data_IF_394208122340
#
_entry.id   IF_394208122340
#
_cell.length_a   1.000
_cell.length_b   1.000
_cell.length_c   1.000
_cell.angle_alpha   90.00
_cell.angle_beta   90.00
_cell.angle_gamma   90.00
#
_symmetry.space_group_name_H-M   'P 1'
#
loop_
_entity.id
_entity.type
_entity.pdbx_description
1 polymer ?
#
# COMPACT_ATOMS: atom_id res chain seq x y z
N UNK A 1 9.31 -12.16 36.82
CA UNK A 1 9.73 -11.82 35.12
C UNK A 1 9.77 -12.57 34.57
N UNK A 2 8.45 -12.71 33.38
CA UNK A 2 8.85 -13.66 32.05
C UNK A 2 9.27 -12.92 30.86
N UNK A 3 9.98 -13.94 30.97
CA UNK A 3 10.88 -14.18 29.26
C UNK A 3 9.96 -14.36 28.29
N UNK A 4 9.20 -13.10 27.20
CA UNK A 4 8.81 -13.11 26.24
C UNK A 4 10.10 -13.68 25.35
N UNK A 5 9.37 -14.66 24.77
CA UNK A 5 9.75 -15.54 23.89
C UNK A 5 9.11 -14.87 22.37
N UNK A 6 10.26 -14.36 21.84
CA UNK A 6 9.47 -13.69 20.63
C UNK A 6 9.93 -14.66 19.28
N UNK A 7 8.31 -15.48 18.84
CA UNK A 7 8.92 -16.18 17.51
C UNK A 7 9.11 -15.46 16.80
N UNK A 8 10.71 -15.38 15.72
CA UNK A 8 10.76 -14.92 15.10
C UNK A 8 10.26 -16.24 13.38
N UNK A 9 10.19 -14.71 12.65
CA UNK A 9 9.44 -15.33 11.34
C UNK A 9 10.31 -14.94 10.32
N UNK A 10 11.13 -15.50 9.32
CA UNK A 10 11.82 -14.07 8.40
C UNK A 10 11.62 -14.92 6.90
N UNK A 11 11.25 -13.42 5.73
CA UNK A 11 10.93 -14.29 4.57
C UNK A 11 11.94 -13.73 3.75
N UNK A 12 12.29 -14.55 2.51
CA UNK A 12 13.31 -14.64 2.07
C UNK A 12 12.82 -13.89 0.76
N UNK A 13 13.31 -12.03 0.68
CA UNK A 13 12.87 -11.44 -0.43
C UNK A 13 13.40 -12.30 -2.04
N UNK A 14 12.64 -11.88 -2.97
CA UNK A 14 12.99 -11.91 -4.55
C UNK A 14 15.15 -11.24 -4.51
N UNK A 15 15.31 -10.77 -4.00
CA UNK A 15 16.24 -9.99 -3.86
C UNK A 15 17.47 -10.96 -3.24
N UNK A 16 17.48 -12.11 -2.41
CA UNK A 16 18.00 -12.80 -1.50
C UNK A 16 18.46 -12.55 -0.46
N UNK A 17 17.76 -11.37 0.36
CA UNK A 17 17.87 -10.51 1.20
C UNK A 17 16.91 -11.46 2.72
N UNK A 18 16.84 -11.26 3.78
CA UNK A 18 16.39 -11.92 5.03
C UNK A 18 15.33 -10.24 5.25
N UNK A 19 14.75 -10.33 5.03
CA UNK A 19 13.62 -8.78 5.41
C UNK A 19 13.58 -8.71 6.94
N UNK A 20 13.33 -8.06 7.79
CA UNK A 20 12.71 -7.46 9.46
C UNK A 20 11.26 -7.72 9.02
N UNK A 21 10.40 -8.37 9.34
CA UNK A 21 8.81 -7.49 10.05
C UNK A 21 9.35 -6.66 11.32
N UNK A 22 9.30 -5.14 10.46
CA UNK A 22 9.27 -4.17 11.52
C UNK A 22 7.63 -4.12 12.21
N UNK A 23 7.25 -3.92 13.58
CA UNK A 23 6.07 -3.12 13.61
C UNK A 23 4.84 -2.74 12.66
N UNK A 24 5.41 -2.30 11.58
CA UNK A 24 4.93 -1.49 10.36
C UNK A 24 4.10 -2.65 9.44
N UNK A 25 4.50 -3.30 9.27
CA UNK A 25 4.60 -4.48 8.25
C UNK A 25 3.18 -4.97 8.17
N UNK A 26 1.85 -4.27 8.13
CA UNK A 26 0.52 -4.95 7.91
C UNK A 26 0.19 -4.37 6.48
N UNK A 27 1.11 -4.44 5.81
CA UNK A 27 0.47 -4.77 4.71
C UNK A 27 0.55 -5.60 3.35
N UNK A 28 -0.48 -6.16 2.95
CA UNK A 28 -0.45 -7.37 2.35
C UNK A 28 0.23 -6.70 1.02
N UNK A 29 1.78 -7.41 0.85
CA UNK A 29 1.85 -7.28 -0.98
C UNK A 29 1.33 -8.48 -1.43
N UNK A 30 0.05 -8.00 -2.26
CA UNK A 30 -0.97 -8.34 -2.58
C UNK A 30 -0.39 -9.23 -3.76
N UNK A 31 1.50 -8.56 -4.34
CA UNK A 31 2.25 -9.38 -5.61
C UNK A 31 2.65 -10.82 -5.33
N UNK A 32 2.61 -10.86 -3.88
CA UNK A 32 2.89 -12.31 -3.38
C UNK A 32 1.25 -12.91 -3.41
N UNK A 33 0.58 -12.85 -4.22
CA UNK A 33 -0.81 -13.62 -4.41
C UNK A 33 -0.17 -14.55 -5.56
N UNK A 34 0.54 -14.28 -6.73
CA UNK A 34 0.96 -14.94 -8.24
C UNK A 34 2.25 -16.03 -7.39
N UNK A 35 2.22 -17.27 -7.27
CA UNK A 35 3.17 -17.97 -7.18
C UNK A 35 4.22 -18.82 -8.36
N UNK A 36 5.01 -18.37 -8.04
CA UNK A 36 6.15 -19.11 -9.16
C UNK A 36 6.66 -20.21 -8.94
N UNK A 37 6.27 -21.06 -9.90
CA UNK A 37 6.67 -22.85 -9.83
C UNK A 37 7.82 -22.92 -10.34
N UNK A 38 8.47 -23.60 -9.81
CA UNK A 38 9.62 -23.75 -10.91
C UNK A 38 9.35 -24.65 -11.87
N UNK A 39 9.47 -24.19 -13.12
CA UNK A 39 8.98 -24.88 -14.34
C UNK A 39 7.79 -25.13 -14.77
N UNK A 40 7.06 -24.33 -14.47
CA UNK A 40 5.37 -24.01 -14.86
C UNK A 40 5.22 -22.42 -14.99
N UNK A 41 3.81 -22.26 -15.84
CA UNK A 41 3.02 -20.82 -15.69
C UNK A 41 3.26 -20.28 -14.67
N UNK A 42 3.10 -19.21 -14.32
CA UNK A 42 2.73 -18.59 -12.88
C UNK A 42 1.15 -18.80 -12.70
N UNK A 43 1.02 -18.53 -11.04
CA UNK A 43 -0.33 -19.45 -10.72
C UNK A 43 -1.09 -18.07 -9.73
N UNK A 44 -2.12 -17.67 -10.05
CA UNK A 44 -3.11 -16.49 -9.43
C UNK A 44 -3.72 -17.63 -8.23
N UNK A 45 -3.37 -17.37 -6.98
CA UNK A 45 -4.06 -18.12 -5.98
C UNK A 45 -5.49 -17.68 -5.72
N UNK A 46 -6.29 -18.35 -4.92
CA UNK A 46 -7.67 -17.85 -4.65
C UNK A 46 -7.36 -16.63 -3.53
N UNK A 47 -7.33 -15.58 -3.70
CA UNK A 47 -7.15 -14.57 -2.40
C UNK A 47 -8.57 -14.39 -2.04
N UNK A 48 -9.93 -15.09 -2.00
CA UNK A 48 -11.05 -15.14 -1.33
C UNK A 48 -10.70 -14.58 0.11
N UNK A 49 -9.64 -14.91 0.83
CA UNK A 49 -9.84 -15.12 2.48
C UNK A 49 -9.22 -13.32 2.88
N UNK A 50 -8.36 -12.81 1.62
CA UNK A 50 -8.03 -11.71 2.07
C UNK A 50 -9.13 -10.23 2.07
N UNK A 51 -10.03 -11.07 0.98
CA UNK A 51 -11.05 -10.27 1.45
C UNK A 51 -12.16 -9.94 1.76
N UNK A 52 -12.09 -10.84 2.12
CA UNK A 52 -13.41 -11.36 3.84
C UNK A 52 -12.62 -10.67 5.10
N UNK A 53 -11.03 -10.73 5.10
CA UNK A 53 -10.54 -10.42 6.55
C UNK A 53 -10.94 -8.50 5.77
N UNK A 54 -10.62 -8.11 5.03
CA UNK A 54 -10.68 -6.73 4.57
C UNK A 54 -12.01 -6.11 4.98
N UNK A 55 -12.86 -6.83 4.49
CA UNK A 55 -14.39 -6.90 4.66
C UNK A 55 -14.42 -6.56 6.11
N UNK A 56 -13.93 -7.39 7.14
CA UNK A 56 -14.28 -7.71 8.50
C UNK A 56 -13.96 -6.27 8.95
N UNK A 57 -12.53 -5.96 8.40
CA UNK A 57 -12.15 -4.58 8.95
C UNK A 57 -12.80 -3.20 8.95
N UNK A 58 -13.36 -3.30 7.41
CA UNK A 58 -14.01 -2.08 6.68
C UNK A 58 -15.17 -1.82 6.93
N UNK A 59 -16.29 -2.67 6.98
CA UNK A 59 -17.74 -2.99 6.84
C UNK A 59 -18.00 -2.25 8.05
N UNK A 60 -17.60 -1.22 9.25
CA UNK A 60 -17.70 -0.76 10.00
C UNK A 60 -17.81 1.21 10.11
N UNK A 61 -17.55 1.39 8.42
CA UNK A 61 -16.99 2.76 8.51
C UNK A 61 -18.06 3.45 8.32
N UNK A 62 -17.91 5.24 8.33
CA UNK A 62 -19.08 6.54 9.11
C UNK A 62 -20.08 6.47 7.71
N UNK A 63 -19.85 6.44 7.13
CA UNK A 63 -20.18 6.77 5.68
C UNK A 63 -21.89 5.56 5.09
N UNK A 64 -22.80 5.98 5.62
CA UNK A 64 -23.99 5.02 5.46
C UNK A 64 -24.65 5.12 4.19
N UNK A 65 -24.33 5.62 3.53
CA UNK A 65 -24.91 5.11 1.51
C UNK A 65 -23.66 4.57 1.24
N UNK A 66 -22.47 4.67 1.24
CA UNK A 66 -21.34 3.99 0.64
C UNK A 66 -20.86 2.51 1.14
N UNK A 67 -21.11 2.86 2.48
CA UNK A 67 -21.51 1.37 3.00
C UNK A 67 -21.92 0.70 2.62
N UNK A 68 -23.04 0.82 2.70
CA UNK A 68 -24.59 -0.20 2.15
C UNK A 68 -24.01 -0.89 0.79
N UNK A 69 -23.71 0.19 -0.09
CA UNK A 69 -23.24 -0.25 -1.57
C UNK A 69 -22.11 -0.97 -1.71
N UNK A 70 -20.77 -0.62 -0.71
CA UNK A 70 -19.85 -1.68 -0.60
C UNK A 70 -20.15 -2.81 -0.10
N UNK A 71 -20.97 -2.92 0.65
CA UNK A 71 -21.41 -4.54 1.52
C UNK A 71 -22.30 -5.01 0.58
N UNK A 72 -23.24 -4.54 -0.17
CA UNK A 72 -23.79 -4.95 -1.58
C UNK A 72 -22.79 -5.70 -2.60
N UNK A 73 -21.76 -5.40 -3.09
CA UNK A 73 -20.62 -5.47 -3.68
C UNK A 73 -19.97 -6.59 -3.25
N UNK A 74 -19.78 -6.87 -1.56
CA UNK A 74 -19.20 -7.96 -1.02
C UNK A 74 -20.26 -9.34 -1.45
N UNK A 75 -21.36 -8.74 -1.06
CA UNK A 75 -22.74 -9.75 -0.96
C UNK A 75 -22.69 -10.43 -2.25
N UNK A 76 -23.08 -9.62 -3.27
CA UNK A 76 -22.27 -10.36 -4.62
C UNK A 76 -21.46 -10.76 -4.84
N UNK A 77 -20.11 -10.60 -4.51
CA UNK A 77 -19.14 -11.43 -4.64
C UNK A 77 -19.22 -12.73 -3.87
N UNK A 78 -19.84 -12.63 -2.80
CA UNK A 78 -20.44 -13.78 -2.14
C UNK A 78 -21.46 -14.77 -2.57
N UNK A 79 -21.83 -14.65 -2.85
CA UNK A 79 -23.00 -15.05 -3.44
C UNK A 79 -22.51 -15.57 -4.79
N UNK A 80 -21.98 -14.76 -5.36
CA UNK A 80 -21.15 -15.60 -6.59
C UNK A 80 -20.44 -16.88 -7.51
N UNK A 81 -19.79 -16.73 -5.47
CA UNK A 81 -18.55 -17.62 -5.37
C UNK A 81 -19.71 -19.26 -5.42
N UNK A 82 -20.58 -19.09 -4.81
CA UNK A 82 -21.52 -20.36 -4.37
C UNK A 82 -22.15 -20.73 -6.10
N UNK A 83 -22.21 -20.17 -7.08
CA UNK A 83 -22.81 -20.70 -7.90
C UNK A 83 -22.06 -22.03 -8.87
N UNK A 84 -22.48 -23.28 -9.00
CA UNK A 84 -21.42 -24.04 -9.66
C UNK A 84 -21.84 -23.87 -11.14
N UNK A 85 -23.11 -23.55 -11.36
CA UNK A 85 -23.41 -23.26 -13.20
C UNK A 85 -23.19 -22.16 -13.62
N UNK A 86 -22.08 -22.18 -14.64
CA UNK A 86 -21.51 -21.18 -15.63
C UNK A 86 -22.24 -20.33 -15.82
N UNK A 87 -23.17 -20.55 -16.43
CA UNK A 87 -24.47 -19.24 -17.19
C UNK A 87 -24.87 -18.38 -16.06
N UNK A 88 -25.23 -18.60 -14.72
CA UNK A 88 -25.35 -18.05 -13.29
C UNK A 88 -24.20 -17.20 -13.08
N UNK A 89 -22.72 -17.84 -13.12
CA UNK A 89 -21.81 -17.44 -12.60
C UNK A 89 -21.36 -16.28 -13.09
N UNK A 90 -21.61 -16.48 -14.46
CA UNK A 90 -21.59 -15.11 -16.00
C UNK A 90 -22.13 -14.26 -15.39
N UNK A 91 -23.47 -13.99 -14.99
CA UNK A 91 -24.65 -13.03 -14.84
C UNK A 91 -24.42 -12.73 -13.39
N UNK A 92 -24.09 -13.34 -12.64
CA UNK A 92 -23.69 -12.68 -11.45
C UNK A 92 -22.56 -11.79 -11.05
N UNK A 93 -20.85 -12.08 -12.11
CA UNK A 93 -19.96 -11.94 -12.04
C UNK A 93 -20.21 -9.89 -12.98
N UNK A 94 -21.41 -10.57 -13.71
CA UNK A 94 -21.48 -9.04 -14.41
C UNK A 94 -21.97 -8.16 -13.92
N UNK A 95 -22.65 -8.10 -13.19
CA UNK A 95 -23.55 -7.44 -12.14
C UNK A 95 -22.61 -6.69 -11.12
N UNK A 96 -21.73 -7.73 -10.79
CA UNK A 96 -20.86 -7.22 -9.89
C UNK A 96 -19.57 -6.24 -10.54
N UNK A 97 -19.25 -6.42 -11.31
CA UNK A 97 -18.35 -5.78 -12.21
C UNK A 97 -19.05 -4.28 -12.52
N UNK A 98 -20.51 -4.52 -12.99
CA UNK A 98 -21.04 -2.99 -13.02
C UNK A 98 -21.35 -2.17 -11.92
N UNK A 99 -21.97 -2.95 -10.65
CA UNK A 99 -21.76 -2.45 -8.98
C UNK A 99 -20.11 -2.21 -9.19
N UNK A 100 -19.48 -2.93 -9.39
CA UNK A 100 -17.61 -1.98 -8.86
C UNK A 100 -17.22 -0.93 -9.63
N UNK A 101 -17.97 -1.01 -10.97
CA UNK A 101 -17.61 0.29 -11.71
C UNK A 101 -18.14 1.58 -11.10
N UNK A 102 -19.06 1.03 -10.80
CA UNK A 102 -20.37 2.21 -10.52
C UNK A 102 -19.72 3.10 -9.30
N UNK A 103 -19.53 2.32 -8.21
CA UNK A 103 -18.87 2.89 -6.66
C UNK A 103 -17.25 3.18 -6.69
N UNK A 104 -16.85 2.25 -7.77
CA UNK A 104 -15.39 2.87 -8.05
C UNK A 104 -15.30 4.36 -8.40
N UNK A 105 -15.85 5.00 -9.63
CA UNK A 105 -16.15 6.04 -9.67
C UNK A 105 -16.67 6.82 -9.09
N UNK A 106 -17.50 6.78 -8.06
CA UNK A 106 -18.30 7.85 -7.08
C UNK A 106 -17.02 7.82 -6.17
N UNK A 107 -16.50 6.76 -5.94
CA UNK A 107 -15.18 6.95 -4.51
C UNK A 107 -14.09 7.74 -6.08
N UNK A 108 -13.78 7.88 -6.78
CA UNK A 108 -12.57 8.68 -7.85
C UNK A 108 -13.30 10.24 -7.92
N UNK A 109 -14.55 10.30 -7.28
CA UNK A 109 -15.07 11.84 -7.64
C UNK A 109 -14.77 12.18 -5.89
N UNK A 110 -14.83 11.73 -5.01
CA UNK A 110 -14.63 11.77 -3.65
C UNK A 110 -13.43 12.20 -3.10
N UNK A 111 -12.31 11.48 -3.70
CA UNK A 111 -11.03 11.44 -3.54
C UNK A 111 -10.45 12.74 -4.49
N UNK A 112 -11.32 12.79 -5.05
CA UNK A 112 -10.48 14.28 -6.19
C UNK A 112 -11.01 15.37 -5.29
N UNK A 113 -12.81 15.33 -4.75
CA UNK A 113 -12.76 16.36 -4.05
C UNK A 113 -11.98 16.39 -2.48
N UNK A 114 -11.79 15.72 -1.83
CA UNK A 114 -10.90 15.43 -0.49
C UNK A 114 -9.39 15.85 -0.64
N UNK A 115 -8.72 15.85 -2.39
CA UNK A 115 -7.59 15.81 -2.22
C UNK A 115 -7.64 17.89 -2.51
N UNK A 116 -8.75 18.43 -3.31
CA UNK A 116 -8.90 19.76 -3.02
C UNK A 116 -8.77 20.48 -2.01
N UNK A 117 -9.49 19.75 -1.02
CA UNK A 117 -9.73 20.11 0.52
C UNK A 117 -8.34 19.90 1.12
N UNK A 118 -7.70 19.20 0.95
CA UNK A 118 -6.24 19.25 1.47
C UNK A 118 -5.58 20.43 0.97
N UNK A 119 -5.59 20.70 -0.30
CA UNK A 119 -4.58 22.02 -0.86
C UNK A 119 -5.37 23.20 -0.09
N UNK A 120 -6.77 23.39 0.30
CA UNK A 120 -7.26 24.45 0.60
C UNK A 120 -7.38 24.86 2.24
N UNK A 121 -7.52 23.95 2.81
CA UNK A 121 -7.45 24.18 4.52
C UNK A 121 -6.07 23.06 5.58
N UNK A 122 -5.39 24.20 5.72
CA UNK A 122 -4.19 23.43 6.40
C UNK A 122 -4.53 23.03 7.68
N UNK A 123 -5.14 23.12 8.28
CA UNK A 123 -6.15 23.10 9.87
C UNK A 123 -6.34 21.84 9.82
N UNK A 124 -6.88 21.48 8.86
CA UNK A 124 -8.10 19.85 8.84
C UNK A 124 -7.00 18.63 7.87
N UNK A 125 -5.82 19.17 7.72
CA UNK A 125 -5.32 18.37 6.67
C UNK A 125 -5.53 16.81 6.96
N UNK A 126 -4.91 16.57 8.61
CA UNK A 126 -5.57 15.15 9.17
C UNK A 126 -6.64 14.42 8.94
N UNK A 127 -7.76 15.50 9.40
CA UNK A 127 -8.93 14.94 9.44
C UNK A 127 -9.47 14.67 7.80
N UNK A 128 -8.64 15.48 6.89
CA UNK A 128 -8.57 14.73 5.55
C UNK A 128 -7.92 13.82 4.73
N UNK A 129 -6.63 13.49 5.71
CA UNK A 129 -6.21 12.36 5.10
C UNK A 129 -6.72 11.12 5.66
N UNK A 130 -7.49 11.10 6.99
CA UNK A 130 -8.40 10.17 7.50
C UNK A 130 -9.62 9.56 6.78
N UNK A 131 -10.13 11.08 6.09
CA UNK A 131 -11.59 10.78 5.23
C UNK A 131 -11.03 9.87 4.32
N UNK A 132 -9.70 10.27 3.73
CA UNK A 132 -9.68 9.99 2.47
C UNK A 132 -8.55 8.34 2.52
N UNK A 133 -8.48 8.12 4.15
CA UNK A 133 -8.02 6.61 4.44
C UNK A 133 -9.39 5.83 4.26
N UNK A 134 -10.49 6.11 4.40
CA UNK A 134 -11.53 5.45 4.88
C UNK A 134 -11.97 5.16 3.45
N UNK A 135 -12.14 6.24 2.06
CA UNK A 135 -12.54 6.00 0.80
C UNK A 135 -11.51 5.38 0.07
N UNK A 136 -10.31 5.41 0.07
CA UNK A 136 -9.29 4.37 -0.61
C UNK A 136 -9.02 2.90 0.26
N UNK A 137 -9.20 2.58 1.32
CA UNK A 137 -9.28 0.92 1.51
C UNK A 137 -11.09 0.75 1.12
N UNK A 138 -12.09 1.10 0.95
CA UNK A 138 -12.89 1.05 0.35
C UNK A 138 -12.71 0.79 -1.11
N UNK A 139 -12.26 1.42 -1.58
CA UNK A 139 -11.88 1.50 -3.05
C UNK A 139 -10.66 0.08 -3.62
N UNK A 140 -9.85 0.24 -2.79
CA UNK A 140 -8.70 -1.06 -2.76
C UNK A 140 -9.53 -2.55 -2.45
N UNK A 141 -10.56 -2.41 -1.37
CA UNK A 141 -11.52 -3.67 -0.94
C UNK A 141 -12.13 -3.94 -2.58
N UNK A 142 -13.19 -3.05 -2.82
CA UNK A 142 -14.09 -3.08 -4.18
C UNK A 142 -13.03 -3.53 -5.59
N UNK A 143 -11.88 -3.49 -5.49
CA UNK A 143 -10.80 -3.38 -6.53
C UNK A 143 -10.02 -4.99 -6.78
N UNK A 144 -10.48 -5.11 -5.30
CA UNK A 144 -10.29 -6.43 -5.08
C UNK A 144 -11.14 -7.61 -5.54
N UNK A 145 -12.49 -7.67 -5.11
CA UNK A 145 -13.69 -8.47 -5.60
C UNK A 145 -13.55 -8.33 -6.87
N UNK A 146 -13.28 -6.95 -7.32
CA UNK A 146 -13.55 -7.12 -9.03
C UNK A 146 -12.50 -8.09 -9.60
N UNK A 147 -11.26 -7.88 -9.25
CA UNK A 147 -9.92 -8.72 -9.80
C UNK A 147 -10.20 -9.93 -9.70
N UNK A 148 -10.61 -10.64 -8.57
CA UNK A 148 -11.02 -11.55 -7.66
C UNK A 148 -11.78 -12.32 -9.30
N UNK A 149 -13.28 -12.06 -9.10
CA UNK A 149 -14.61 -12.23 -9.80
C UNK A 149 -14.06 -12.21 -11.11
N UNK A 150 -13.25 -11.78 -11.90
CA UNK A 150 -12.98 -11.62 -13.31
C UNK A 150 -11.86 -12.99 -13.28
N UNK A 151 -10.65 -12.78 -12.42
CA UNK A 151 -9.77 -14.08 -12.78
C UNK A 151 -9.96 -15.41 -12.36
N UNK A 152 -11.29 -15.29 -11.62
CA UNK A 152 -12.01 -16.65 -11.83
C UNK A 152 -13.22 -17.35 -12.54
N UNK A 153 -13.13 -16.39 -13.76
CA UNK A 153 -13.97 -16.70 -14.87
C UNK A 153 -13.04 -16.36 -16.43
N UNK A 154 -12.47 -15.95 -16.06
CA UNK A 154 -11.26 -15.49 -17.62
C UNK A 154 -10.53 -14.85 -17.47
N UNK A 155 -9.34 -15.57 -16.81
CA UNK A 155 -7.87 -14.56 -16.22
C UNK A 155 -7.27 -14.38 -17.54
N UNK A 156 -7.60 -14.66 -18.78
CA UNK A 156 -6.91 -14.43 -20.00
C UNK A 156 -6.77 -13.26 -20.21
N UNK A 157 -8.59 -12.56 -19.84
CA UNK A 157 -8.97 -11.41 -20.21
C UNK A 157 -8.00 -10.12 -19.95
N UNK A 158 -7.37 -10.20 -19.03
CA UNK A 158 -6.56 -9.63 -18.21
C UNK A 158 -5.51 -8.47 -19.16
N UNK A 159 -5.08 -9.54 -19.86
CA UNK A 159 -4.08 -9.08 -20.90
C UNK A 159 -4.45 -8.02 -21.91
N UNK A 160 -5.68 -7.90 -22.19
CA UNK A 160 -6.37 -6.92 -22.57
C UNK A 160 -7.18 -5.93 -22.26
N UNK A 161 -7.12 -5.99 -20.62
CA UNK A 161 -7.54 -5.34 -19.37
C UNK A 161 -7.26 -3.80 -19.80
N UNK A 162 -7.49 -2.87 -19.86
CA UNK A 162 -6.98 -1.05 -19.78
C UNK A 162 -7.81 -0.63 -18.54
N UNK A 163 -9.06 -1.04 -17.97
CA UNK A 163 -9.99 -0.41 -17.12
C UNK A 163 -9.15 -0.41 -15.63
N UNK A 164 -9.40 -1.86 -15.11
CA UNK A 164 -8.40 -2.50 -14.03
C UNK A 164 -7.24 -1.70 -13.84
N UNK A 165 -6.53 -1.64 -14.95
CA UNK A 165 -5.04 -1.03 -14.41
C UNK A 165 -5.79 0.40 -14.86
N UNK A 166 -6.62 1.12 -15.33
CA UNK A 166 -6.82 2.56 -15.06
C UNK A 166 -7.14 2.73 -13.60
N UNK A 167 -7.66 2.56 -13.16
CA UNK A 167 -8.18 2.15 -11.74
C UNK A 167 -7.24 2.15 -10.50
N UNK A 168 -6.20 1.04 -10.93
CA UNK A 168 -4.75 1.33 -10.36
C UNK A 168 -4.48 2.77 -10.15
N UNK A 169 -4.13 2.85 -11.66
CA UNK A 169 -2.86 3.99 -11.96
C UNK A 169 -3.40 5.62 -11.34
N UNK A 170 -5.12 5.91 -11.84
CA UNK A 170 -5.69 6.48 -10.98
C UNK A 170 -5.37 6.57 -9.21
N UNK A 171 -5.48 5.79 -8.47
CA UNK A 171 -5.17 6.05 -7.28
C UNK A 171 -3.87 6.38 -6.26
N UNK A 172 -3.12 5.30 -7.29
CA UNK A 172 -1.39 5.07 -7.13
C UNK A 172 -1.16 7.21 -7.60
N UNK A 173 -1.51 7.17 -8.97
CA UNK A 173 -1.22 9.06 -9.16
C UNK A 173 -1.59 10.32 -7.74
N UNK A 174 -3.17 10.00 -7.46
CA UNK A 174 -3.46 10.48 -6.60
C UNK A 174 -2.63 10.99 -5.13
N UNK A 175 -2.51 9.17 -4.73
CA UNK A 175 -1.90 9.19 -3.30
C UNK A 175 -0.47 9.74 -3.52
N UNK A 176 0.03 9.44 -4.44
CA UNK A 176 1.76 10.01 -4.84
C UNK A 176 1.89 11.23 -5.02
N UNK A 177 0.86 12.28 -5.00
CA UNK A 177 0.80 13.60 -5.41
C UNK A 177 0.87 13.75 -3.64
N UNK A 178 -0.03 13.62 -2.99
CA UNK A 178 -0.69 13.96 -1.89
C UNK A 178 0.63 13.61 -0.91
N UNK A 179 1.29 12.32 -1.11
CA UNK A 179 2.63 11.82 -0.40
C UNK A 179 3.62 12.67 -0.23
N UNK A 180 4.08 13.18 -1.91
CA UNK A 180 4.98 13.95 -1.91
C UNK A 180 4.66 15.50 -1.84
N UNK A 181 3.73 15.77 -1.37
CA UNK A 181 3.39 17.14 -1.02
C UNK A 181 4.02 17.49 0.37
N UNK A 182 3.24 16.38 1.20
CA UNK A 182 3.61 15.70 2.81
C UNK A 182 5.06 15.93 3.12
N UNK A 183 5.56 14.94 2.76
CA UNK A 183 7.13 14.69 3.27
C UNK A 183 8.51 15.45 2.05
N UNK A 184 7.43 16.44 1.29
CA UNK A 184 8.22 17.76 0.73
C UNK A 184 7.69 19.04 1.49
N UNK A 185 7.26 18.80 2.67
CA UNK A 185 6.97 20.03 3.68
C UNK A 185 8.72 20.06 4.26
N UNK A 186 8.64 21.65 4.01
CA UNK A 186 9.67 21.95 4.74
C UNK A 186 11.10 22.75 4.36
N UNK A 187 11.84 23.48 4.57
CA UNK A 187 13.21 24.49 4.09
C UNK A 187 14.03 23.96 3.25
N UNK A 188 14.20 22.99 3.91
CA UNK A 188 15.66 21.74 3.73
C UNK A 188 15.31 21.23 3.19
N UNK A 189 15.71 20.69 1.52
CA UNK A 189 16.14 19.36 1.18
C UNK A 189 16.17 18.71 1.87
N UNK A 190 14.93 17.29 1.49
CA UNK A 190 15.25 16.40 2.79
C UNK A 190 14.74 15.77 3.86
N UNK A 191 14.39 17.36 4.49
CA UNK A 191 14.08 17.56 6.48
C UNK A 191 13.78 16.30 6.27
N UNK A 192 12.02 15.63 6.01
CA UNK A 192 11.40 15.40 6.84
C UNK A 192 12.33 13.74 6.70
N UNK A 193 13.11 13.14 5.58
CA UNK A 193 14.15 12.07 5.41
C UNK A 193 15.09 12.42 6.78
N UNK A 194 15.52 13.38 7.28
CA UNK A 194 16.44 13.72 7.87
C UNK A 194 15.82 13.80 9.19
N UNK A 195 14.58 14.06 9.54
CA UNK A 195 14.12 14.23 10.83
C UNK A 195 13.53 12.21 11.01
N UNK A 196 12.95 11.72 10.25
CA UNK A 196 13.09 10.58 10.12
C UNK A 196 14.57 10.17 10.77
N UNK A 197 15.57 10.25 9.65
CA UNK A 197 16.90 9.33 10.14
C UNK A 197 17.73 9.56 11.55
N UNK A 198 17.40 10.63 12.21
CA UNK A 198 18.05 11.07 13.38
C UNK A 198 17.01 11.22 14.45
N UNK A 199 16.35 11.38 14.41
CA UNK A 199 14.53 11.44 15.68
C UNK A 199 14.36 9.99 15.57
N UNK A 200 13.63 9.96 14.91
CA UNK A 200 12.75 8.57 14.47
C UNK A 200 13.04 7.14 14.14
N UNK A 201 13.94 6.37 15.48
CA UNK A 201 14.55 4.95 14.82
C UNK A 201 13.38 4.21 14.40
N UNK A 202 13.68 4.00 12.93
CA UNK A 202 12.78 3.21 12.29
C UNK A 202 12.33 3.46 11.27
N UNK A 203 11.72 2.96 9.96
CA UNK A 203 11.10 3.27 9.13
C UNK A 203 11.24 4.20 8.12
N UNK A 204 12.23 4.89 8.00
CA UNK A 204 13.34 5.52 7.07
C UNK A 204 13.26 4.48 5.55
N UNK A 205 13.76 3.50 5.48
CA UNK A 205 13.79 2.64 4.05
C UNK A 205 12.66 2.61 3.52
N UNK A 206 11.38 2.66 4.05
CA UNK A 206 10.28 2.79 3.75
C UNK A 206 9.52 3.56 2.77
N UNK A 207 9.80 4.83 2.71
CA UNK A 207 9.71 6.24 2.76
C UNK A 207 10.87 6.47 1.69
N UNK A 208 12.10 6.07 1.75
CA UNK A 208 13.12 6.41 0.33
C UNK A 208 12.74 5.39 -0.49
N UNK A 209 12.04 4.14 -0.37
CA UNK A 209 12.00 3.40 -1.89
C UNK A 209 10.61 3.86 -2.40
N UNK A 210 9.91 4.90 -1.68
CA UNK A 210 8.35 5.42 -2.75
C UNK A 210 8.92 6.23 -3.57
N UNK A 211 9.98 7.43 -3.36
CA UNK A 211 10.32 8.35 -4.07
C UNK A 211 12.18 8.38 -4.58
N UNK A 212 12.65 7.51 -3.78
CA UNK A 212 14.41 6.93 -4.79
C UNK A 212 14.18 5.68 -4.75
N UNK A 213 13.73 5.14 -5.25
CA UNK A 213 14.00 3.79 -5.93
C UNK A 213 15.36 3.31 -5.87
N UNK A 214 15.78 2.37 -4.83
CA UNK A 214 17.28 2.02 -5.09
C UNK A 214 18.26 2.57 -3.98
N UNK A 215 17.73 4.24 -3.77
CA UNK A 215 18.38 4.37 -2.54
C UNK A 215 18.39 3.53 -1.28
N UNK A 216 19.34 2.71 -0.58
CA UNK A 216 19.64 2.58 0.80
C UNK A 216 19.36 3.78 2.00
N UNK A 217 19.45 3.61 2.99
CA UNK A 217 19.27 4.38 4.53
C UNK A 217 20.82 4.65 4.53
N UNK A 218 21.92 3.60 4.19
CA UNK A 218 23.10 4.22 4.45
C UNK A 218 23.55 5.11 3.59
N UNK A 219 23.08 4.70 1.97
CA UNK A 219 23.17 5.73 1.08
C UNK A 219 22.92 7.58 1.52
N UNK A 220 21.77 7.17 1.76
CA UNK A 220 21.35 8.37 2.31
C UNK A 220 22.10 9.45 3.19
N UNK A 221 22.57 8.46 4.57
CA UNK A 221 23.07 9.45 5.81
C UNK A 221 24.16 9.17 4.78
N UNK A 222 25.27 8.97 4.42
CA UNK A 222 26.53 8.88 3.68
C UNK A 222 26.10 10.09 2.79
N UNK A 223 24.97 10.39 2.32
CA UNK A 223 24.68 11.37 1.25
C UNK A 223 24.62 12.44 2.18
N UNK A 224 24.52 12.59 3.09
CA UNK A 224 23.45 14.07 4.04
C UNK A 224 24.94 14.05 4.69
N UNK A 225 25.71 13.17 5.19
CA UNK A 225 27.12 13.69 5.80
C UNK A 225 28.16 14.18 4.85
N UNK A 226 27.81 13.54 3.69
CA UNK A 226 28.94 14.19 2.53
C UNK A 226 28.53 15.71 2.55
N UNK A 227 27.22 16.08 2.08
CA UNK A 227 26.69 17.22 1.60
C UNK A 227 26.38 18.17 2.98
N UNK A 228 26.72 17.51 4.67
CA UNK A 228 26.74 19.11 5.80
C UNK A 228 28.09 19.90 5.59
N UNK A 229 28.10 20.79 6.44
CA UNK A 229 28.59 21.44 7.05
C UNK A 229 29.64 20.70 7.66
N UNK A 230 30.97 20.91 7.80
CA UNK A 230 31.87 20.61 8.95
C UNK A 230 32.69 21.93 9.40
N UNK A 231 32.73 21.35 10.30
CA UNK A 231 33.47 22.37 11.28
C UNK A 231 34.74 21.99 12.15
N UNK A 232 35.90 22.32 12.12
CA UNK A 232 36.74 21.99 13.22
C UNK A 232 36.68 22.77 14.65
N UNK A 233 36.55 22.12 15.48
CA UNK A 233 36.50 22.23 17.01
C UNK A 233 37.51 22.10 17.33
N UNK A 234 38.07 22.73 18.73
CA UNK A 234 39.16 22.50 19.51
C UNK A 234 38.76 21.95 21.11
N UNK A 235 38.74 21.47 21.67
CA UNK A 235 38.78 20.99 22.65
C UNK A 235 39.77 20.34 23.97
N UNK A 236 40.22 21.51 25.21
CA UNK A 236 40.97 20.95 25.92
C UNK A 236 41.82 19.59 26.23
N UNK A 237 40.49 18.41 26.32
CA UNK A 237 40.46 17.29 26.44
C UNK A 237 40.65 16.24 25.52
N UNK A 238 40.37 16.65 24.38
CA UNK A 238 40.38 16.09 23.16
C UNK A 238 40.94 16.50 21.72
N UNK A 239 41.63 17.90 22.29
CA UNK A 239 42.55 18.62 20.86
C UNK A 239 41.13 18.75 19.72
N UNK A 240 41.90 18.46 18.54
CA UNK A 240 40.99 19.56 17.42
C UNK A 240 40.07 18.13 17.11
N UNK A 241 38.97 18.23 17.15
CA UNK A 241 37.59 17.14 16.40
C UNK A 241 37.16 17.84 15.56
N UNK A 242 36.38 16.89 14.12
CA UNK A 242 35.43 17.13 13.59
C UNK A 242 34.56 17.39 13.84
N UNK A 243 33.37 18.32 13.92
CA UNK A 243 32.03 18.33 13.73
C UNK A 243 31.77 18.83 12.69
N UNK A 244 30.44 17.57 12.07
CA UNK A 244 29.12 17.22 11.29
C UNK A 244 28.07 18.11 11.43
N UNK A 245 27.36 19.60 10.57
CA UNK A 245 26.22 19.95 10.94
C UNK A 245 25.07 19.45 10.27
N UNK A 246 24.33 18.54 11.04
CA UNK A 246 22.67 18.56 10.03
C UNK A 246 21.54 19.32 10.54
N UNK A 247 21.63 20.16 9.85
CA UNK A 247 19.82 20.76 9.89
C UNK A 247 18.95 20.21 9.24
N UNK A 248 17.41 20.29 9.65
CA UNK A 248 16.62 19.56 9.56
C UNK A 248 15.05 19.74 10.20
N UNK A 249 13.98 20.17 10.00
CA UNK A 249 12.92 20.64 10.50
C UNK A 249 12.37 19.76 11.51
N UNK A 250 11.82 19.98 13.11
CA UNK A 250 11.09 18.71 13.28
C UNK A 250 9.53 19.04 13.51
N UNK A 251 9.51 17.63 13.00
CA UNK A 251 7.48 17.61 12.47
C UNK A 251 6.86 17.28 13.71
N UNK A 252 5.83 17.66 13.91
CA UNK A 252 4.55 17.12 14.38
C UNK A 252 4.16 15.76 14.70
N UNK A 253 3.50 15.29 15.21
CA UNK A 253 3.12 13.73 15.44
C UNK A 253 1.65 13.68 14.33
N UNK A 254 1.12 14.97 13.72
CA UNK A 254 -0.05 14.43 13.28
C UNK A 254 0.76 14.58 11.67
N UNK A 255 1.77 15.02 11.57
CA UNK A 255 2.49 15.22 9.73
C UNK A 255 2.68 14.00 9.46
N UNK A 256 3.64 13.23 10.81
CA UNK A 256 4.21 12.03 10.55
C UNK A 256 2.73 11.19 10.29
N UNK A 257 1.86 11.33 10.59
CA UNK A 257 0.70 10.23 10.80
C UNK A 257 0.37 10.21 9.33
N UNK A 258 0.05 11.49 9.13
CA UNK A 258 -0.52 11.85 7.85
C UNK A 258 0.54 10.79 6.56
N UNK A 259 1.68 11.05 6.49
CA UNK A 259 2.61 10.46 5.83
C UNK A 259 2.75 9.09 6.04
N UNK A 260 2.68 8.57 7.03
CA UNK A 260 2.57 7.11 7.26
C UNK A 260 1.44 6.33 6.57
N UNK A 261 0.27 7.01 6.75
CA UNK A 261 -1.25 6.78 6.22
C UNK A 261 -0.83 6.37 4.30
N UNK A 262 0.12 8.04 4.27
CA UNK A 262 -0.15 7.73 2.88
C UNK A 262 0.84 6.74 2.04
N UNK A 263 1.72 6.75 2.67
CA UNK A 263 3.00 5.53 2.33
C UNK A 263 2.20 4.03 2.29
N UNK A 264 1.53 4.22 3.31
CA UNK A 264 0.88 2.16 3.66
C UNK A 264 -0.13 1.98 2.41
N UNK A 265 -0.43 3.37 2.42
CA UNK A 265 -2.05 3.46 0.62
C UNK A 265 -1.08 3.21 -0.04
N UNK A 266 -0.24 4.15 -0.37
CA UNK A 266 0.58 3.60 -1.95
C UNK A 266 1.45 2.29 -2.31
N UNK A 267 1.78 1.57 -1.06
CA UNK A 267 2.69 0.50 -1.08
C UNK A 267 0.91 -0.37 -1.47
N UNK A 268 0.33 -0.39 -0.80
CA UNK A 268 -1.14 -1.31 -1.43
C UNK A 268 -1.69 -0.87 -2.62
N UNK A 269 -1.70 0.36 -3.32
CA UNK A 269 -2.22 0.23 -4.23
C UNK A 269 -0.87 -0.28 -5.45
N UNK A 270 0.17 0.32 -5.16
CA UNK A 270 1.47 -0.50 -5.92
C UNK A 270 1.73 -1.92 -6.08
N UNK A 271 1.26 -2.26 -4.80
CA UNK A 271 1.34 -3.78 -5.05
C UNK A 271 0.30 -4.48 -5.81
N UNK A 272 -1.16 -3.69 -5.57
CA UNK A 272 -2.82 -4.42 -6.73
C UNK A 272 -1.98 -3.73 -8.13
N UNK A 273 -1.40 -2.66 -8.65
CA UNK A 273 -0.78 -2.12 -9.88
C UNK A 273 0.39 -3.42 -10.71
N UNK A 274 1.49 -3.83 -9.51
CA UNK A 274 1.90 -4.92 -9.42
C UNK A 274 1.28 -5.90 -10.25
N UNK A 275 0.14 -6.83 -9.72
CA UNK A 275 -0.68 -8.00 -9.72
C UNK A 275 -0.82 -7.47 -10.81
N UNK A 276 -1.30 -6.69 -11.13
CA UNK A 276 -2.45 -6.42 -12.76
C UNK A 276 -1.30 -6.44 -14.23
N UNK A 277 0.18 -5.73 -13.72
CA UNK A 277 0.86 -6.08 -14.36
C UNK A 277 1.44 -7.52 -14.84
N UNK A 278 1.45 -7.93 -13.66
CA UNK A 278 1.54 -9.55 -13.76
C UNK A 278 0.85 -10.47 -14.29
N UNK A 279 -0.70 -9.80 -14.19
CA UNK A 279 -1.50 -10.68 -14.47
C UNK A 279 -1.97 -10.17 -16.53
N UNK A 280 -1.34 -9.13 -17.20
CA UNK A 280 -1.34 -8.67 -17.75
C UNK A 280 0.13 -9.47 -19.34
N UNK A 281 1.24 -9.63 -18.73
CA UNK A 281 2.03 -10.09 -19.19
C UNK A 281 2.75 -11.02 -19.15
N UNK A 282 1.91 -12.07 -18.11
CA UNK A 282 2.59 -13.57 -17.75
C UNK A 282 1.57 -14.61 -18.10
N UNK A 283 1.67 -15.36 -18.67
CA UNK A 283 0.82 -16.21 -18.68
C UNK A 283 0.31 -17.24 -17.32
N UNK A 284 -0.52 -16.08 -16.61
CA UNK A 284 -0.78 -16.57 -15.47
C UNK A 284 -2.68 -17.57 -15.57
N UNK A 285 -2.17 -18.76 -14.64
CA UNK A 285 -3.10 -19.68 -14.63
C UNK A 285 -4.19 -19.20 -13.48
N UNK A 286 -5.24 -20.01 -13.33
CA UNK A 286 -6.00 -20.06 -12.20
C UNK A 286 -6.13 -20.87 -11.34
N UNK A 287 -5.57 -20.69 -9.97
CA UNK A 287 -5.46 -22.16 -9.18
C UNK A 287 -6.35 -21.67 -7.88
N UNK A 288 -7.66 -22.23 -8.11
CA UNK A 288 -7.99 -22.11 -6.90
C UNK A 288 -8.26 -23.26 -5.89
N UNK A 289 -7.43 -24.08 -5.61
CA UNK A 289 -6.90 -25.62 -4.59
C UNK A 289 -5.42 -25.01 -4.14
N UNK A 290 -4.82 -24.01 -4.34
CA UNK A 290 -3.60 -23.59 -3.65
C UNK A 290 -4.16 -22.87 -2.51
N UNK A 291 -2.91 -23.60 -1.18
CA UNK A 291 -3.53 -22.82 0.19
C UNK A 291 -2.75 -21.36 0.21
N UNK A 292 -3.88 -19.92 0.35
CA UNK A 292 -3.15 -18.83 0.87
C UNK A 292 -3.00 -19.18 2.19
N UNK A 293 -2.83 -19.61 3.32
CA UNK A 293 -2.56 -20.11 4.53
C UNK A 293 -1.08 -19.54 4.71
N UNK A 294 0.26 -18.91 3.78
CA UNK A 294 1.11 -18.40 3.68
C UNK A 294 0.85 -16.94 3.89
N UNK A 295 -0.39 -16.17 3.36
CA UNK A 295 -0.92 -14.76 3.51
C UNK A 295 -1.38 -14.94 4.50
N UNK A 296 -1.66 -15.50 4.90
CA UNK A 296 -2.62 -15.23 6.60
C UNK A 296 -1.51 -14.91 7.62
N UNK A 297 -0.33 -15.27 7.82
CA UNK A 297 0.74 -14.60 8.82
C UNK A 297 1.62 -13.36 8.63
N UNK A 298 0.63 -12.22 7.44
CA UNK A 298 1.07 -11.33 7.03
C UNK A 298 -0.05 -10.25 7.59
N UNK A 299 -1.34 -10.85 7.96
CA UNK A 299 -2.77 -10.17 8.51
C UNK A 299 -2.99 -10.13 9.50
N UNK A 300 -2.12 -10.84 11.18
CA UNK A 300 -1.92 -11.12 12.12
C UNK A 300 -0.97 -9.73 13.02
#
# INVERSE_FOLDING_TARGET
MRKNTELFIGLRRSNGQIGYLSEGLKIPEFFELILEHDNRNPALVDFAPVIEKLHNLHCKQNDEKTRNKYNSIYNYWQDAKTYTKESIKLSRSEQLSCASNELINELQIRLREKKKCFYASQNDQKLIIDGLKEDCDMYIDVLLCFIHSKASLEIESFRRDNVLRAYSDFLEELLFELFSEVIQSGRDGESFFKYLAFESNGDLQTYLELIHPGKSEDQFLLSVIKNSKRNRHWDERFSYYNQVVIDYEIFNQHHIEMARILRDLLYKIRSISKLLSSLKEKNVEWAPNESTEHLFALLE
#
